data_IF_485013469751
#
_entry.id   IF_485013469751
#
_cell.length_a   1.000
_cell.length_b   1.000
_cell.length_c   1.000
_cell.angle_alpha   90.00
_cell.angle_beta   90.00
_cell.angle_gamma   90.00
#
_symmetry.space_group_name_H-M   'P 1'
#
loop_
_entity.id
_entity.type
_entity.pdbx_description
1 polymer ?
#
# COMPACT_ATOMS: atom_id res chain seq x y z
N UNK A 1 11.44 -15.29 -3.80
CA UNK A 1 11.93 -14.15 -2.87
C UNK A 1 11.60 -14.81 -1.63
N UNK A 2 12.03 -14.35 -0.46
CA UNK A 2 11.78 -14.45 0.97
C UNK A 2 11.97 -13.09 1.54
N UNK A 3 10.76 -12.86 2.45
CA UNK A 3 9.95 -11.21 2.99
C UNK A 3 10.53 -11.73 4.84
N UNK A 4 11.41 -11.47 5.02
CA UNK A 4 11.09 -10.90 6.72
C UNK A 4 10.30 -9.81 7.15
N UNK A 5 9.66 -10.47 7.97
CA UNK A 5 8.13 -9.64 8.65
C UNK A 5 9.04 -8.69 9.22
N UNK A 6 10.30 -8.63 9.61
CA UNK A 6 10.60 -6.95 10.11
C UNK A 6 11.54 -6.07 9.05
N UNK A 7 11.86 -7.15 8.01
CA UNK A 7 12.06 -6.13 7.01
C UNK A 7 11.16 -5.41 6.19
N UNK A 8 10.15 -5.42 6.42
CA UNK A 8 8.75 -4.52 6.07
C UNK A 8 8.68 -3.40 7.30
N UNK A 9 8.93 -3.71 8.47
CA UNK A 9 9.09 -2.46 9.36
C UNK A 9 10.12 -1.67 9.08
N UNK A 10 11.52 -2.33 9.19
CA UNK A 10 12.61 -1.34 8.96
C UNK A 10 11.83 -0.67 7.52
N UNK A 11 11.40 -0.88 5.99
CA UNK A 11 11.14 -0.47 5.26
C UNK A 11 10.45 0.46 5.20
N UNK A 12 9.70 0.27 5.71
CA UNK A 12 8.38 1.63 6.31
C UNK A 12 8.61 2.69 6.98
N UNK A 13 9.79 2.41 8.15
CA UNK A 13 10.32 3.48 8.69
C UNK A 13 10.95 4.34 7.85
N UNK A 14 12.07 3.45 7.30
CA UNK A 14 13.20 4.14 6.19
C UNK A 14 12.16 5.08 5.07
N UNK A 15 10.82 4.75 4.79
CA UNK A 15 10.24 5.97 4.05
C UNK A 15 9.61 7.16 4.75
N UNK A 16 9.12 6.59 6.08
CA UNK A 16 8.43 7.93 6.61
C UNK A 16 9.49 8.86 6.84
N UNK A 17 10.58 8.23 7.97
CA UNK A 17 11.55 9.10 8.36
C UNK A 17 12.00 9.99 7.02
N UNK A 18 12.46 9.29 5.76
CA UNK A 18 12.81 9.76 4.78
C UNK A 18 12.10 11.84 3.98
N UNK A 19 10.49 10.49 3.77
CA UNK A 19 9.37 12.03 3.52
C UNK A 19 9.51 12.64 4.68
N UNK A 20 9.39 12.56 6.26
CA UNK A 20 8.96 13.83 7.40
C UNK A 20 10.81 14.94 7.16
N UNK A 21 11.90 13.97 6.96
CA UNK A 21 13.21 14.98 6.19
C UNK A 21 13.10 15.53 4.99
N UNK A 22 12.51 14.93 4.16
CA UNK A 22 13.08 15.95 2.95
C UNK A 22 11.77 16.87 2.56
N UNK A 23 10.66 16.50 2.88
CA UNK A 23 9.62 17.40 2.88
C UNK A 23 8.64 18.11 4.00
N UNK A 24 8.90 17.52 5.09
CA UNK A 24 8.19 18.10 6.81
C UNK A 24 6.75 17.25 6.54
N UNK A 25 6.42 16.38 5.96
CA UNK A 25 5.47 16.17 6.15
C UNK A 25 5.08 14.68 7.03
N UNK A 26 3.86 15.28 7.81
CA UNK A 26 3.63 14.26 9.24
C UNK A 26 2.00 13.75 8.90
N UNK A 27 1.86 14.50 8.48
CA UNK A 27 0.23 14.77 7.89
C UNK A 27 -0.55 14.74 6.66
N UNK A 28 -0.86 14.20 6.15
CA UNK A 28 -1.65 13.95 4.75
C UNK A 28 -3.18 13.71 4.66
N UNK A 29 -4.05 15.28 4.32
CA UNK A 29 -5.27 15.49 4.13
C UNK A 29 -5.75 15.19 3.09
N UNK A 30 -6.72 13.83 3.00
CA UNK A 30 -7.33 13.59 1.66
C UNK A 30 -8.92 13.79 1.77
N UNK A 31 -9.23 14.65 1.24
CA UNK A 31 -10.58 15.14 0.94
C UNK A 31 -11.32 15.25 -0.51
N UNK A 32 -10.71 14.44 -1.38
CA UNK A 32 -10.99 14.93 -2.85
C UNK A 32 -10.88 13.41 -3.83
N UNK A 33 -10.46 12.45 -2.92
CA UNK A 33 -10.72 10.62 -3.33
C UNK A 33 -11.17 9.83 -2.22
N UNK A 34 -12.06 8.80 -2.88
CA UNK A 34 -12.29 8.00 -2.23
C UNK A 34 -12.30 7.04 -3.16
N UNK A 35 -13.07 7.01 -4.14
CA UNK A 35 -12.61 5.39 -5.16
C UNK A 35 -11.63 5.52 -5.76
N UNK A 36 -11.09 4.17 -6.24
CA UNK A 36 -9.50 3.97 -7.24
C UNK A 36 -9.90 2.46 -7.88
N UNK A 37 -9.40 2.82 -8.85
CA UNK A 37 -9.47 1.11 -9.78
C UNK A 37 -8.15 0.41 -9.53
N UNK A 38 -8.62 -0.77 -9.30
CA UNK A 38 -7.70 -2.13 -8.86
C UNK A 38 -8.53 -3.16 -9.38
N UNK A 39 -7.05 -4.01 -10.04
CA UNK A 39 -7.21 -5.77 -10.12
C UNK A 39 -7.25 -6.33 -9.02
N UNK A 40 -8.42 -7.11 -8.58
CA UNK A 40 -8.60 -8.09 -7.32
C UNK A 40 -7.44 -9.00 -7.56
N UNK A 41 -7.59 -9.83 -6.51
CA UNK A 41 -7.51 -11.24 -6.29
C UNK A 41 -8.16 -12.16 -6.39
N UNK A 42 -8.24 -13.50 -7.66
CA UNK A 42 -7.17 -13.71 -7.59
C UNK A 42 -6.14 -13.13 -8.95
N UNK A 43 -6.78 -12.58 -9.54
CA UNK A 43 -6.79 -12.12 -11.43
C UNK A 43 -5.04 -10.56 -10.97
N UNK A 44 -4.91 -9.94 -9.80
CA UNK A 44 -3.97 -9.66 -9.86
C UNK A 44 -2.62 -10.27 -10.22
N UNK A 45 -2.08 -11.65 -9.93
CA UNK A 45 -1.28 -11.91 -10.45
C UNK A 45 -1.24 -12.92 -11.49
N UNK A 46 -2.57 -13.53 -11.90
CA UNK A 46 -3.10 -14.15 -12.93
C UNK A 46 -3.43 -13.70 -14.32
N UNK A 47 -2.18 -13.94 -15.33
CA UNK A 47 -1.49 -13.59 -16.31
C UNK A 47 -2.12 -14.64 -17.74
N UNK A 48 -3.02 -15.68 -17.09
CA UNK A 48 -3.56 -16.52 -18.13
C UNK A 48 -4.95 -15.70 -19.00
N UNK A 49 -5.66 -14.46 -18.49
CA UNK A 49 -6.59 -14.20 -18.93
C UNK A 49 -6.50 -12.71 -18.41
N UNK A 50 -7.26 -11.86 -19.75
CA UNK A 50 -7.11 -10.29 -19.18
C UNK A 50 -7.91 -10.09 -17.78
N UNK A 51 -7.16 -9.07 -17.30
CA UNK A 51 -7.62 -9.04 -15.69
C UNK A 51 -9.15 -7.75 -15.49
N UNK A 52 -9.65 -7.99 -14.70
CA UNK A 52 -10.93 -7.74 -14.35
C UNK A 52 -10.90 -6.60 -13.57
N UNK A 53 -11.25 -5.37 -13.90
CA UNK A 53 -10.90 -3.95 -13.06
C UNK A 53 -11.96 -3.81 -12.20
N UNK A 54 -11.99 -3.77 -10.86
CA UNK A 54 -12.96 -3.24 -9.67
C UNK A 54 -12.52 -1.85 -9.53
N UNK A 55 -13.54 -1.54 -8.37
CA UNK A 55 -13.33 -0.62 -7.77
C UNK A 55 -12.95 -0.84 -6.41
N UNK A 56 -11.85 0.07 -5.83
CA UNK A 56 -11.53 -0.01 -3.86
C UNK A 56 -12.27 1.27 -3.37
N UNK A 57 -12.17 1.40 -2.39
CA UNK A 57 -12.52 2.52 -1.38
C UNK A 57 -11.51 3.18 -0.13
N UNK A 58 -10.99 3.83 -0.27
CA UNK A 58 -10.40 4.53 0.55
C UNK A 58 -10.42 4.51 1.88
N UNK A 59 -11.73 5.09 1.87
CA UNK A 59 -12.37 5.37 3.47
C UNK A 59 -13.27 3.98 3.94
N UNK A 60 -13.42 2.89 2.64
CA UNK A 60 -13.54 1.72 3.89
C UNK A 60 -12.33 0.58 3.94
N UNK A 61 -10.97 0.69 3.09
CA UNK A 61 -10.11 0.72 3.66
C UNK A 61 -9.22 0.96 5.16
N UNK A 62 -9.34 1.95 4.81
CA UNK A 62 -8.51 3.39 6.09
C UNK A 62 -9.78 3.25 7.53
N UNK A 63 -11.31 2.82 7.09
CA UNK A 63 -11.75 2.30 8.60
C UNK A 63 -11.54 0.81 8.67
N UNK A 64 -11.14 0.23 7.80
CA UNK A 64 -10.73 -1.06 7.94
C UNK A 64 -9.73 -1.50 8.86
N UNK A 65 -8.70 -0.91 8.62
CA UNK A 65 -7.38 -0.78 9.64
C UNK A 65 -8.01 0.46 10.84
N UNK A 66 -8.69 0.85 11.07
CA UNK A 66 -8.51 1.84 11.71
C UNK A 66 -9.49 1.28 13.17
N UNK A 67 -10.12 -0.07 13.02
CA UNK A 67 -10.57 -1.24 13.97
C UNK A 67 -9.66 -1.80 14.47
N UNK A 68 -8.29 -1.54 13.82
CA UNK A 68 -6.88 -2.38 14.88
C UNK A 68 -6.62 -1.79 16.09
N UNK A 69 -7.14 -0.74 15.86
CA UNK A 69 -6.77 0.55 16.75
C UNK A 69 -7.73 0.31 17.96
N UNK A 70 -8.80 -0.33 17.72
CA UNK A 70 -9.81 -0.50 18.57
C UNK A 70 -9.79 -1.93 18.96
N UNK A 71 -8.84 -2.37 18.68
CA UNK A 71 -8.59 -4.12 19.30
C UNK A 71 -9.47 -5.12 18.50
N UNK A 72 -9.66 -4.88 17.10
CA UNK A 72 -10.25 -6.04 15.94
C UNK A 72 -8.28 -6.87 15.98
N UNK A 73 -8.73 -7.72 15.76
CA UNK A 73 -7.52 -8.83 15.63
C UNK A 73 -7.47 -8.44 13.88
N UNK A 74 -5.99 -8.39 13.82
CA UNK A 74 -5.66 -7.80 12.41
C UNK A 74 -6.07 -9.66 11.43
N UNK A 75 -5.89 -9.31 10.02
CA UNK A 75 -6.14 -10.38 8.99
C UNK A 75 -5.20 -9.64 7.61
N UNK A 76 -5.21 -11.23 7.11
CA UNK A 76 -4.39 -10.63 6.18
C UNK A 76 -4.82 -9.86 5.00
N UNK A 77 -5.69 -9.35 4.72
CA UNK A 77 -6.60 -8.60 4.32
C UNK A 77 -6.22 -7.06 4.40
N UNK A 78 -6.07 -6.92 5.80
CA UNK A 78 -5.22 -5.54 6.81
C UNK A 78 -4.05 -5.42 5.49
N UNK A 79 -2.94 -6.36 5.53
CA UNK A 79 -1.74 -5.59 4.37
C UNK A 79 -2.23 -5.01 3.23
N UNK A 80 -3.14 -5.85 2.67
CA UNK A 80 -4.08 -5.09 1.10
C UNK A 80 -4.39 -3.94 1.16
N UNK A 81 -4.66 -3.51 2.27
CA UNK A 81 -5.50 -2.35 2.85
C UNK A 81 -4.39 -1.66 2.92
N UNK A 82 -3.16 -1.58 4.27
CA UNK A 82 -2.21 -0.92 4.16
C UNK A 82 -1.48 -0.57 3.09
N UNK A 83 -1.29 -1.39 1.73
CA UNK A 83 -0.48 -1.02 0.67
C UNK A 83 -1.53 -0.17 -0.54
N UNK A 84 -2.84 -0.36 -0.47
CA UNK A 84 -3.98 0.47 -0.89
C UNK A 84 -3.20 2.31 -0.52
N UNK A 85 -3.58 2.04 0.87
CA UNK A 85 -3.27 3.12 1.52
C UNK A 85 -1.91 3.91 1.53
N UNK A 86 -0.57 3.09 1.17
CA UNK A 86 0.72 3.59 1.11
C UNK A 86 0.75 3.87 -0.51
N UNK A 87 0.01 3.27 -1.10
CA UNK A 87 -0.01 3.74 -2.67
C UNK A 87 -0.84 5.05 -3.13
N UNK A 88 -1.81 5.60 -1.85
CA UNK A 88 -2.53 6.91 -2.07
C UNK A 88 -1.45 7.81 -1.30
N UNK A 89 -0.54 7.26 -0.42
CA UNK A 89 0.63 8.50 0.15
C UNK A 89 1.47 8.54 -0.86
N UNK A 90 1.98 7.65 -1.81
CA UNK A 90 2.73 8.09 -2.50
C UNK A 90 2.83 8.83 -3.89
N UNK A 91 1.25 9.43 -4.00
CA UNK A 91 1.14 10.14 -4.83
C UNK A 91 0.38 11.82 -4.31
N UNK A 92 0.05 11.57 -3.19
CA UNK A 92 -0.18 12.56 -2.40
C UNK A 92 1.19 13.22 -1.59
N UNK A 93 2.30 12.80 -1.51
CA UNK A 93 3.35 13.38 -0.40
C UNK A 93 3.74 14.61 -1.82
N UNK A 94 4.09 14.56 -3.15
CA UNK A 94 4.23 15.42 -3.98
C UNK A 94 3.22 16.90 -4.37
N UNK A 95 2.15 16.18 -4.63
CA UNK A 95 1.27 16.67 -4.49
C UNK A 95 -0.29 16.97 -3.31
N UNK A 96 0.22 17.63 -2.13
CA UNK A 96 -1.24 17.80 -1.26
C UNK A 96 -1.87 18.76 -2.02
N UNK A 97 -3.34 18.01 -1.30
CA UNK A 97 -4.44 18.33 -1.88
C UNK A 97 -4.59 20.19 -1.53
N UNK A 98 -4.56 20.78 -2.87
CA UNK A 98 -4.46 22.40 -2.63
C UNK A 98 -5.86 22.59 -2.89
N UNK A 99 -6.68 22.59 -1.60
CA UNK A 99 -8.25 22.71 -0.98
C UNK A 99 -8.24 24.08 -1.80
N UNK A 100 -8.71 24.21 -2.66
CA UNK A 100 -9.82 25.39 -3.53
C UNK A 100 -10.70 24.75 -4.90
N UNK A 101 -11.43 23.28 -4.83
CA UNK A 101 -12.17 23.30 -5.45
C UNK A 101 -13.17 22.95 -4.76
N UNK A 102 -14.53 23.68 -4.48
CA UNK A 102 -15.72 22.97 -3.92
C UNK A 102 -16.63 22.08 -4.69
N UNK A 103 -16.65 20.68 -4.62
CA UNK A 103 -17.53 19.46 -5.32
C UNK A 103 -16.93 18.38 -4.40
N UNK A 104 -18.17 18.08 -3.49
CA UNK A 104 -18.92 17.20 -3.07
C UNK A 104 -18.50 17.13 -1.35
N UNK A 105 -18.66 16.41 -0.54
CA UNK A 105 -18.31 16.20 0.70
C UNK A 105 -17.92 15.05 0.43
N UNK A 106 -17.02 14.81 0.01
CA UNK A 106 -16.04 13.85 0.12
C UNK A 106 -15.69 13.58 1.53
N UNK A 107 -15.62 12.21 2.73
CA UNK A 107 -15.45 12.33 4.04
C UNK A 107 -13.33 12.67 3.85
N UNK A 108 -12.98 13.88 5.02
CA UNK A 108 -11.94 13.72 5.05
C UNK A 108 -11.86 12.86 6.06
N UNK A 109 -10.38 12.65 5.30
CA UNK A 109 -9.28 11.24 5.88
C UNK A 109 -7.85 12.16 6.32
N UNK A 110 -7.31 12.43 7.26
CA UNK A 110 -6.13 12.75 7.96
C UNK A 110 -5.60 11.59 8.46
N UNK A 111 -4.48 11.47 7.52
CA UNK A 111 -3.51 9.97 6.91
C UNK A 111 -1.97 10.46 8.09
N UNK A 112 -1.74 10.26 9.31
CA UNK A 112 -0.49 10.69 10.21
C UNK A 112 0.58 9.37 9.65
N UNK A 113 1.79 9.69 8.90
CA UNK A 113 2.36 8.57 9.04
C UNK A 113 2.93 8.29 9.79
N UNK A 114 3.22 8.37 11.19
CA UNK A 114 3.48 7.66 12.02
C UNK A 114 1.92 6.15 12.35
N UNK A 115 0.62 6.48 11.83
CA UNK A 115 -0.06 5.70 11.99
C UNK A 115 0.09 4.34 10.85
N UNK A 116 0.96 4.72 9.74
CA UNK A 116 1.42 3.88 9.24
C UNK A 116 2.21 3.07 9.68
N UNK A 117 3.38 3.32 10.56
CA UNK A 117 3.86 2.55 11.27
C UNK A 117 3.47 1.92 12.50
N UNK A 118 2.76 2.21 13.02
CA UNK A 118 2.06 1.32 14.20
C UNK A 118 1.29 0.33 13.53
N UNK A 119 0.43 1.09 12.46
CA UNK A 119 -0.72 -0.42 11.60
C UNK A 119 0.15 -1.58 11.34
N UNK A 120 1.18 -1.15 10.45
CA UNK A 120 2.54 -2.63 10.36
C UNK A 120 2.93 -3.18 11.13
N UNK A 121 3.15 -2.50 12.64
CA UNK A 121 3.42 -3.08 14.03
C UNK A 121 2.57 -4.29 14.07
N UNK A 122 1.41 -3.65 14.11
CA UNK A 122 0.23 -4.35 14.97
C UNK A 122 0.41 -5.90 14.08
N UNK A 123 0.24 -5.49 12.79
CA UNK A 123 0.33 -6.63 11.84
C UNK A 123 1.11 -7.53 11.98
N UNK A 124 2.85 -7.16 11.79
CA UNK A 124 3.69 -8.06 11.93
C UNK A 124 3.77 -9.17 13.41
N UNK A 125 3.23 -8.03 14.61
CA UNK A 125 3.74 -8.33 15.88
C UNK A 125 2.70 -9.74 15.74
N UNK A 126 1.73 -9.75 15.29
CA UNK A 126 0.28 -10.63 14.86
C UNK A 126 0.58 -12.03 14.50
N UNK A 127 1.05 -11.79 13.20
CA UNK A 127 1.47 -12.92 12.44
C UNK A 127 2.91 -13.59 12.90
N UNK A 128 3.62 -12.66 13.63
CA UNK A 128 4.99 -13.43 14.42
C UNK A 128 4.54 -14.27 15.78
N UNK A 129 3.75 -13.63 16.49
CA UNK A 129 2.67 -14.20 17.80
C UNK A 129 2.23 -15.78 16.79
N UNK A 130 1.87 -15.87 15.64
CA UNK A 130 1.34 -17.09 14.79
C UNK A 130 2.34 -17.90 14.52
N UNK A 131 3.85 -17.79 14.67
CA UNK A 131 4.95 -18.32 14.44
C UNK A 131 5.37 -17.93 13.12
N UNK A 132 4.39 -16.90 12.34
CA UNK A 132 5.26 -16.41 10.67
C UNK A 132 6.33 -15.18 11.03
N UNK A 133 7.02 -15.61 10.96
CA UNK A 133 8.57 -14.72 10.86
C UNK A 133 9.34 -14.18 9.93
N UNK A 134 8.46 -15.46 8.56
CA UNK A 134 9.02 -14.93 7.35
C UNK A 134 8.09 -15.40 6.11
N UNK A 135 7.87 -15.14 4.87
CA UNK A 135 7.52 -15.49 4.46
C UNK A 135 7.97 -15.91 2.00
N UNK A 136 8.28 -17.18 2.50
CA UNK A 136 8.48 -17.43 0.48
C UNK A 136 7.12 -16.82 -0.22
N UNK A 137 7.28 -15.96 -0.84
CA UNK A 137 6.95 -15.51 -2.63
C UNK A 137 7.83 -16.56 -3.90
N UNK A 138 7.55 -17.48 -4.10
CA UNK A 138 8.33 -18.22 -5.14
C UNK A 138 7.39 -18.53 -6.04
N UNK A 139 6.01 -17.87 -6.60
CA UNK A 139 5.15 -18.66 -7.38
C UNK A 139 4.37 -17.36 -7.94
N UNK A 140 4.76 -16.28 -7.35
CA UNK A 140 3.88 -14.31 -7.67
C UNK A 140 5.66 -13.82 -8.00
N UNK A 141 5.76 -13.67 -9.44
CA UNK A 141 6.95 -11.98 -9.49
C UNK A 141 5.60 -11.09 -10.22
N UNK A 142 5.55 -10.85 -11.10
CA UNK A 142 4.65 -10.45 -12.34
C UNK A 142 3.55 -10.17 -11.52
N UNK A 143 2.73 -9.29 -11.71
CA UNK A 143 1.32 -8.69 -11.17
C UNK A 143 0.64 -7.52 -12.16
N UNK A 144 -0.23 -7.41 -12.24
CA UNK A 144 -1.07 -6.51 -13.03
C UNK A 144 -1.20 -5.10 -12.02
N UNK A 145 -0.97 -3.86 -12.39
CA UNK A 145 -1.49 -3.16 -11.89
C UNK A 145 -2.03 -1.82 -12.96
N UNK A 146 -3.13 -0.73 -12.22
CA UNK A 146 -3.25 0.62 -12.61
C UNK A 146 -2.04 1.39 -12.33
N UNK A 147 -1.52 2.15 -13.11
CA UNK A 147 -0.58 3.20 -12.41
C UNK A 147 -1.05 4.71 -12.30
N UNK A 148 -0.04 5.71 -11.38
CA UNK A 148 -1.21 6.93 -10.91
C UNK A 148 -0.85 7.50 -12.37
N UNK A 149 -1.48 8.29 -13.25
CA UNK A 149 -2.71 8.91 -12.11
C UNK A 149 -3.68 8.19 -12.86
N UNK A 150 -3.68 7.11 -13.49
CA UNK A 150 -4.66 6.67 -14.61
C UNK A 150 -6.18 6.13 -13.06
N UNK A 151 -5.14 5.16 -12.15
CA UNK A 151 -5.92 4.93 -11.18
C UNK A 151 -7.25 5.41 -10.45
N UNK A 152 -7.33 6.66 -10.24
CA UNK A 152 -8.15 7.49 -9.78
C UNK A 152 -8.71 8.50 -10.77
N UNK A 153 -8.55 8.07 -11.79
CA UNK A 153 -9.35 9.04 -13.70
C UNK A 153 -10.03 7.74 -13.72
N UNK A 154 -11.77 8.18 -13.11
CA UNK A 154 -13.01 7.76 -13.77
C UNK A 154 -13.69 8.48 -15.01
N UNK A 155 -12.88 9.24 -15.46
CA UNK A 155 -13.24 9.55 -16.71
C UNK A 155 -12.92 9.02 -17.97
N UNK A 156 -11.95 7.79 -17.86
CA UNK A 156 -11.57 6.82 -18.88
C UNK A 156 -11.32 5.84 -18.32
N UNK A 157 -11.54 4.16 -19.44
CA UNK A 157 -10.92 3.33 -18.97
C UNK A 157 -9.37 3.37 -18.51
N UNK A 158 -8.87 2.83 -17.62
CA UNK A 158 -7.54 2.89 -16.74
C UNK A 158 -6.83 1.89 -17.97
N UNK A 159 -5.23 2.85 -18.36
CA UNK A 159 -4.37 1.42 -18.41
C UNK A 159 -3.72 0.54 -17.63
N UNK A 160 -3.62 -0.79 -18.10
CA UNK A 160 -3.07 -1.44 -16.90
C UNK A 160 -1.65 -2.19 -17.89
N UNK A 161 -0.84 -1.99 -16.37
CA UNK A 161 0.59 -1.89 -16.38
C UNK A 161 0.87 -3.54 -15.67
N UNK A 162 2.05 -4.26 -16.02
CA UNK A 162 3.23 -5.14 -15.18
C UNK A 162 3.66 -4.51 -14.33
N UNK A 163 3.62 -4.75 -13.54
CA UNK A 163 4.74 -4.58 -12.05
C UNK A 163 5.50 -5.67 -12.15
N UNK A 164 6.87 -5.61 -11.52
CA UNK A 164 7.48 -6.96 -10.71
C UNK A 164 7.83 -7.00 -9.63
N UNK A 165 7.24 -7.87 -8.47
CA UNK A 165 7.34 -8.28 -7.28
C UNK A 165 9.07 -8.84 -6.55
N UNK A 166 9.85 -8.95 -7.13
CA UNK A 166 11.66 -9.13 -7.48
C UNK A 166 12.35 -7.77 -7.56
N UNK A 167 11.39 -7.10 -8.84
CA UNK A 167 12.30 -5.45 -9.14
C UNK A 167 11.70 -4.69 -8.33
N UNK A 168 10.31 -4.86 -7.29
CA UNK A 168 10.05 -3.58 -6.57
C UNK A 168 10.66 -4.03 -4.74
N UNK A 169 10.96 -5.35 -4.56
CA UNK A 169 11.86 -6.06 -3.81
C UNK A 169 13.23 -5.35 -3.91
N UNK A 170 13.88 -5.59 -4.76
CA UNK A 170 15.46 -5.24 -4.79
C UNK A 170 15.64 -3.92 -4.99
N UNK A 171 14.55 -2.74 -5.37
CA UNK A 171 14.57 -1.37 -5.31
C UNK A 171 14.32 -0.89 -3.68
N UNK A 172 13.47 -1.97 -2.95
CA UNK A 172 13.07 -1.64 -1.25
C UNK A 172 14.21 -1.85 -0.65
N UNK A 173 15.14 -3.24 -1.17
CA UNK A 173 16.08 -3.52 -0.18
C UNK A 173 17.51 -2.23 0.06
N UNK A 174 17.35 -1.41 -1.32
CA UNK A 174 18.10 0.01 -1.31
C UNK A 174 17.69 0.82 0.06
N UNK A 175 16.45 0.96 0.27
CA UNK A 175 16.58 2.07 1.37
C UNK A 175 16.39 1.55 2.73
N UNK A 176 16.85 0.10 3.37
CA UNK A 176 17.15 -0.29 4.13
C UNK A 176 18.86 0.14 3.88
N UNK A 177 19.34 0.50 2.96
CA UNK A 177 21.06 0.79 2.70
C UNK A 177 21.38 2.30 3.17
N UNK A 178 20.36 2.99 3.49
CA UNK A 178 20.34 4.59 3.72
C UNK A 178 20.84 4.99 2.40
N UNK A 179 20.20 4.53 1.39
CA UNK A 179 20.09 5.22 -0.07
C UNK A 179 18.36 6.26 0.28
N UNK A 180 18.25 7.45 0.04
CA UNK A 180 17.23 8.19 -0.19
C UNK A 180 16.18 7.54 -0.74
N UNK A 181 15.64 7.14 0.31
CA UNK A 181 13.87 6.91 -0.27
C UNK A 181 13.16 7.79 -0.92
N UNK A 182 12.30 7.26 -2.47
CA UNK A 182 11.78 8.10 -2.88
C UNK A 182 9.74 7.39 -2.74
N UNK A 183 8.92 8.86 -3.40
CA UNK A 183 7.49 8.56 -2.92
C UNK A 183 7.31 7.24 -3.83
N UNK A 184 7.82 7.17 -4.87
CA UNK A 184 7.79 5.27 -5.58
C UNK A 184 7.96 4.27 -4.96
N UNK A 185 8.73 4.26 -3.98
CA UNK A 185 8.70 3.10 -2.82
C UNK A 185 7.79 2.83 -1.92
N UNK A 186 6.40 4.07 -1.27
CA UNK A 186 5.71 3.63 -1.47
C UNK A 186 4.58 2.87 -1.90
N UNK A 187 4.45 2.96 -3.27
CA UNK A 187 3.65 2.23 -4.27
C UNK A 187 4.66 0.55 -4.29
N UNK A 188 6.13 0.68 -4.23
CA UNK A 188 6.37 -0.62 -4.50
C UNK A 188 5.67 -1.64 -2.50
N UNK A 189 6.45 -0.83 -2.06
CA UNK A 189 6.20 -1.33 -0.44
C UNK A 189 4.86 -1.72 -0.66
N UNK A 190 3.84 -1.23 -1.19
CA UNK A 190 2.13 -1.23 -1.30
C UNK A 190 1.98 -2.39 -2.03
N UNK A 191 2.48 -2.57 -3.17
CA UNK A 191 2.45 -4.23 -3.70
C UNK A 191 3.33 -4.63 -3.38
N UNK A 192 4.09 -5.05 -2.71
CA UNK A 192 4.83 -6.21 -1.39
C UNK A 192 3.69 -7.00 -0.26
N UNK A 193 3.25 -5.77 0.40
CA UNK A 193 2.27 -6.03 1.36
C UNK A 193 1.22 -6.77 0.80
N UNK A 194 0.73 -6.24 -0.19
CA UNK A 194 -0.46 -6.84 -1.17
C UNK A 194 0.22 -8.10 -1.67
N UNK A 195 1.11 -9.03 -1.71
CA UNK A 195 1.53 -9.97 -2.07
C UNK A 195 1.84 -10.86 -0.77
N UNK A 196 2.08 -10.35 0.02
CA UNK A 196 2.14 -10.83 1.77
C UNK A 196 0.65 -11.16 2.11
N UNK A 197 -0.59 -10.36 1.90
CA UNK A 197 -1.64 -10.53 2.43
C UNK A 197 -2.06 -11.60 1.47
N UNK A 198 -1.83 -12.38 0.03
CA UNK A 198 -1.85 -13.10 -0.57
C UNK A 198 -1.93 -14.45 -0.09
N UNK A 199 -0.55 -14.18 0.21
CA UNK A 199 0.46 -15.82 0.21
C UNK A 199 -0.01 -16.59 1.92
N UNK A 200 -0.70 -14.69 2.84
CA UNK A 200 -1.28 -15.38 4.22
C UNK A 200 -2.76 -15.71 3.73
N UNK A 201 -3.35 -15.46 2.81
CA UNK A 201 -4.64 -15.76 2.83
C UNK A 201 -4.88 -17.30 2.06
N UNK A 202 -3.90 -17.88 1.26
CA UNK A 202 -3.75 -19.21 1.02
C UNK A 202 -3.36 -20.43 1.79
N UNK A 203 -3.22 -19.98 3.08
CA UNK A 203 -2.55 -20.81 4.16
C UNK A 203 -4.17 -21.51 4.85
#
# INVERSE_FOLDING_TARGET
MRILMQELMLMLEGLVRGEAMLFGVDVLTIDDMDRYWVVRSPEWTEFHQDPKLSVGSLLDDWAGLQRMFEGSAPTAVDFERLGAVLRVVSDRILEPSTSETGGSKARRIDIHLRQLLLLLAILVEHYQQAGVDALEIDDMDYYWVVEPPDWTDFQKDPSLCVGSLIDDWAELQRVLKEDIATTVDFNRLGAVLRAVSERLGRQ
#
